data_IF_765127687662
#
_entry.id   IF_765127687662
#
_cell.length_a   1.000
_cell.length_b   1.000
_cell.length_c   1.000
_cell.angle_alpha   90.00
_cell.angle_beta   90.00
_cell.angle_gamma   90.00
#
_symmetry.space_group_name_H-M   'P 1'
#
loop_
_entity.id
_entity.type
_entity.pdbx_description
1 polymer ?
#
# COMPACT_ATOMS: atom_id res chain seq x y z
N UNK A 1 3.14 -5.63 -2.03
CA UNK A 1 4.11 -4.67 -1.38
C UNK A 1 5.51 -4.00 -2.27
N UNK A 2 6.22 -3.00 -1.93
CA UNK A 2 6.94 -2.48 -2.87
C UNK A 2 6.79 -2.54 -4.14
N UNK A 3 5.62 -2.02 -4.93
CA UNK A 3 5.31 -2.41 -6.15
C UNK A 3 3.54 -2.57 -6.50
N UNK A 4 2.96 -2.98 -5.39
CA UNK A 4 1.41 -3.12 -5.85
C UNK A 4 0.65 -1.54 -5.36
N UNK A 5 1.10 -0.95 -6.70
CA UNK A 5 0.60 0.67 -6.50
C UNK A 5 -0.52 0.73 -7.66
N UNK A 6 -0.79 -0.46 -8.68
CA UNK A 6 -1.41 -0.53 -9.85
C UNK A 6 -2.65 -1.62 -8.90
N UNK A 7 -4.24 -1.25 -9.88
CA UNK A 7 -5.41 -1.86 -9.55
C UNK A 7 -6.02 -2.22 -10.69
N UNK A 8 -6.25 -3.45 -11.37
CA UNK A 8 -7.62 -3.46 -12.28
C UNK A 8 -8.13 -3.03 -11.53
N UNK A 9 -9.36 -2.76 -13.28
CA UNK A 9 -11.22 -2.33 -12.67
C UNK A 9 -11.51 -3.18 -13.90
N UNK A 10 -12.57 -3.66 -13.70
CA UNK A 10 -13.35 -4.06 -14.04
C UNK A 10 -14.34 -3.27 -15.68
N UNK A 11 -14.10 -2.10 -15.63
CA UNK A 11 -15.00 -0.94 -16.50
C UNK A 11 -13.50 -0.04 -16.59
N UNK A 12 -13.67 1.17 -17.70
CA UNK A 12 -12.87 2.01 -18.04
C UNK A 12 -13.57 3.50 -17.19
N UNK A 13 -15.06 3.49 -16.83
CA UNK A 13 -15.30 4.51 -16.05
C UNK A 13 -15.83 4.09 -14.74
N UNK A 14 -16.22 4.98 -14.25
CA UNK A 14 -16.90 4.81 -13.28
C UNK A 14 -17.74 6.00 -13.18
N UNK A 15 -19.33 6.01 -12.19
CA UNK A 15 -20.35 7.24 -12.40
C UNK A 15 -20.53 7.51 -10.79
N UNK A 16 -20.42 8.50 -10.25
CA UNK A 16 -21.10 8.88 -9.05
C UNK A 16 -22.18 9.70 -9.61
N UNK A 17 -23.06 9.91 -9.15
CA UNK A 17 -24.15 11.26 -8.83
C UNK A 17 -24.51 11.62 -10.32
N UNK A 18 -24.19 10.63 -11.13
CA UNK A 18 -24.60 10.79 -12.67
C UNK A 18 -23.56 11.82 -13.83
N UNK A 19 -22.07 11.58 -13.06
CA UNK A 19 -20.86 12.65 -13.44
C UNK A 19 -20.09 11.22 -13.27
N UNK A 20 -19.73 10.41 -15.16
CA UNK A 20 -18.86 9.75 -15.17
C UNK A 20 -17.54 10.14 -15.55
N UNK A 21 -16.50 9.32 -14.63
CA UNK A 21 -15.13 9.84 -14.95
C UNK A 21 -14.51 8.52 -14.93
N UNK A 22 -12.92 8.49 -15.66
CA UNK A 22 -12.20 7.07 -16.08
C UNK A 22 -11.80 6.75 -14.55
N UNK A 23 -11.92 5.33 -14.66
CA UNK A 23 -11.57 4.39 -13.15
C UNK A 23 -10.65 4.60 -12.36
N UNK A 24 -10.30 4.92 -11.25
CA UNK A 24 -8.97 4.65 -10.53
C UNK A 24 -8.51 3.69 -10.45
N UNK A 25 -7.64 3.40 -11.12
CA UNK A 25 -6.29 2.78 -11.13
C UNK A 25 -5.10 2.37 -10.82
N UNK A 26 -5.34 2.98 -9.93
CA UNK A 26 -4.05 2.60 -8.27
C UNK A 26 -3.13 4.06 -8.46
N UNK A 27 -2.47 4.22 -7.86
CA UNK A 27 -1.52 5.52 -7.51
C UNK A 27 -0.38 5.79 -8.68
N UNK A 28 0.10 4.48 -9.05
CA UNK A 28 0.70 4.73 -10.13
C UNK A 28 -0.07 4.99 -11.54
N UNK A 29 -0.89 5.03 -11.43
CA UNK A 29 -1.51 5.35 -12.97
C UNK A 29 -2.42 6.97 -12.66
N UNK A 30 -3.10 7.04 -11.71
CA UNK A 30 -4.20 8.18 -11.74
C UNK A 30 -4.64 8.15 -9.91
N UNK A 31 -5.27 9.38 -9.86
CA UNK A 31 -5.79 9.57 -8.26
C UNK A 31 -6.85 9.09 -7.54
N UNK A 32 -7.13 8.81 -6.38
CA UNK A 32 -7.97 7.96 -5.66
C UNK A 32 -9.11 9.01 -5.64
N UNK A 33 -8.91 10.25 -5.52
CA UNK A 33 -9.73 11.23 -5.84
C UNK A 33 -10.88 11.32 -6.99
N UNK A 34 -12.38 11.62 -6.66
CA UNK A 34 -13.02 11.34 -7.86
C UNK A 34 -13.40 12.71 -8.17
N UNK A 35 -12.54 13.25 -8.72
CA UNK A 35 -12.29 14.78 -9.32
C UNK A 35 -11.51 14.66 -10.94
N UNK A 36 -11.81 15.56 -11.70
CA UNK A 36 -11.85 14.90 -13.51
C UNK A 36 -10.21 14.89 -13.40
N UNK A 37 -9.53 16.36 -12.92
CA UNK A 37 -8.05 16.28 -12.66
C UNK A 37 -7.42 15.58 -12.19
N UNK A 38 -8.07 14.42 -11.25
CA UNK A 38 -6.99 13.41 -10.61
C UNK A 38 -7.40 12.31 -11.23
N UNK A 39 -8.33 12.27 -11.76
CA UNK A 39 -8.68 10.89 -12.85
C UNK A 39 -7.36 10.59 -14.19
N UNK A 40 -6.95 12.35 -14.77
CA UNK A 40 -5.99 12.10 -15.67
C UNK A 40 -4.93 11.41 -15.23
N UNK A 41 -4.65 10.34 -16.09
CA UNK A 41 -3.43 9.80 -16.01
C UNK A 41 -2.08 10.18 -15.85
N UNK A 42 -1.21 10.05 -15.18
CA UNK A 42 0.13 11.14 -15.07
C UNK A 42 1.06 10.07 -15.18
N UNK A 43 2.47 9.97 -16.09
CA UNK A 43 3.45 9.10 -16.35
C UNK A 43 4.29 9.45 -15.18
N UNK A 44 4.59 11.01 -14.55
CA UNK A 44 5.45 11.39 -13.50
C UNK A 44 5.12 10.23 -12.11
N UNK A 45 3.82 9.31 -12.01
CA UNK A 45 3.52 9.12 -11.09
C UNK A 45 4.28 7.36 -10.88
N UNK A 46 5.13 6.94 -12.41
CA UNK A 46 6.23 6.21 -11.93
C UNK A 46 7.28 5.87 -11.43
N UNK A 47 7.49 7.49 -11.85
CA UNK A 47 8.94 7.46 -11.19
C UNK A 47 8.45 7.55 -9.45
N UNK A 48 8.26 8.34 -8.89
CA UNK A 48 7.24 8.37 -8.10
C UNK A 48 6.96 6.79 -7.11
N UNK A 49 6.23 6.01 -7.53
CA UNK A 49 6.39 4.63 -7.78
C UNK A 49 7.54 3.78 -7.13
N UNK A 50 8.15 3.91 -8.02
CA UNK A 50 9.35 3.28 -7.67
C UNK A 50 10.21 4.10 -6.93
N UNK A 51 10.34 5.26 -6.30
CA UNK A 51 11.41 5.56 -5.15
C UNK A 51 10.94 5.33 -4.06
N UNK A 52 9.47 5.01 -3.98
CA UNK A 52 8.93 4.61 -3.22
C UNK A 52 8.60 2.76 -2.52
N UNK A 53 8.53 2.30 -4.14
CA UNK A 53 9.00 0.83 -3.85
C UNK A 53 10.72 0.36 -3.26
N UNK A 54 11.50 1.28 -4.11
CA UNK A 54 12.74 1.01 -3.82
C UNK A 54 12.86 1.59 -1.99
N UNK A 55 12.64 2.61 -1.44
CA UNK A 55 12.82 3.16 -0.08
C UNK A 55 12.32 1.96 0.62
N UNK A 56 10.91 1.00 0.47
CA UNK A 56 10.41 0.66 1.18
C UNK A 56 10.92 -0.89 1.06
N UNK A 57 11.40 -1.18 -0.05
CA UNK A 57 12.27 -2.68 -0.43
C UNK A 57 14.01 -2.24 0.41
N UNK A 58 14.57 -1.28 0.14
CA UNK A 58 16.06 -0.75 1.35
C UNK A 58 15.65 -0.92 3.30
N UNK A 59 14.27 -0.47 3.43
CA UNK A 59 14.09 -0.79 4.81
C UNK A 59 13.90 -2.10 5.07
N UNK A 60 13.15 -2.94 3.97
CA UNK A 60 12.88 -4.51 4.36
C UNK A 60 14.26 -4.96 4.80
N UNK A 61 15.32 -4.81 3.51
CA UNK A 61 16.76 -5.00 3.98
C UNK A 61 17.21 -4.92 4.85
N UNK A 62 17.59 -3.70 5.22
CA UNK A 62 18.08 -3.26 6.51
C UNK A 62 17.21 -4.05 7.84
N UNK A 63 15.74 -4.56 7.92
CA UNK A 63 15.25 -5.55 9.30
C UNK A 63 16.09 -6.46 9.25
N UNK A 64 15.78 -7.34 7.69
CA UNK A 64 16.22 -8.29 7.44
C UNK A 64 17.91 -8.56 7.89
N UNK A 65 18.58 -7.56 7.57
CA UNK A 65 20.07 -8.10 7.93
C UNK A 65 20.35 -7.22 9.04
N UNK A 66 19.63 -6.45 9.73
CA UNK A 66 20.00 -5.88 11.00
C UNK A 66 19.98 -6.42 12.48
N UNK A 67 19.44 -7.63 12.30
CA UNK A 67 19.27 -8.63 13.33
C UNK A 67 17.64 -8.55 13.60
N UNK A 68 16.60 -8.00 13.34
CA UNK A 68 15.34 -7.61 13.88
C UNK A 68 14.54 -9.34 13.50
N UNK A 69 15.17 -9.93 12.85
CA UNK A 69 15.02 -11.58 11.83
C UNK A 69 15.94 -12.93 13.03
N UNK A 70 16.81 -11.86 13.68
CA UNK A 70 17.24 -13.19 14.87
C UNK A 70 16.33 -13.82 16.17
N UNK A 71 15.99 -15.40 15.97
CA UNK A 71 15.61 -15.82 16.36
C UNK A 71 14.63 -15.37 18.14
N UNK A 72 15.79 -14.44 18.77
CA UNK A 72 14.98 -13.37 19.82
C UNK A 72 13.92 -12.62 19.62
N UNK A 73 13.74 -12.22 18.41
CA UNK A 73 12.52 -10.82 17.84
C UNK A 73 11.41 -11.47 17.97
N UNK A 74 11.48 -12.93 17.76
CA UNK A 74 10.10 -13.61 16.60
C UNK A 74 9.21 -14.02 18.48
N UNK A 75 9.96 -14.83 19.63
CA UNK A 75 9.57 -15.20 20.99
C UNK A 75 8.49 -13.88 21.41
N UNK A 76 9.58 -12.85 21.27
CA UNK A 76 8.88 -11.49 22.02
C UNK A 76 7.77 -11.08 21.38
N UNK A 77 7.74 -10.90 20.43
CA UNK A 77 6.37 -10.40 19.41
C UNK A 77 5.29 -11.84 19.63
N UNK A 78 5.42 -12.80 19.83
CA UNK A 78 4.85 -13.95 20.08
C UNK A 78 3.57 -14.27 21.36
N UNK A 79 4.91 -13.24 22.01
CA UNK A 79 4.37 -13.98 23.77
C UNK A 79 3.45 -12.19 23.74
N UNK A 80 3.32 -10.92 23.26
CA UNK A 80 2.99 -10.11 23.19
C UNK A 80 1.64 -10.08 22.36
N UNK A 81 1.75 -10.36 21.31
CA UNK A 81 -0.02 -11.48 20.66
C UNK A 81 -0.73 -11.87 21.39
N UNK A 82 -0.44 -13.23 22.53
CA UNK A 82 -0.40 -14.20 23.51
C UNK A 82 -1.74 -13.28 24.37
N UNK A 83 -0.31 -12.43 25.42
CA UNK A 83 -0.74 -11.81 25.91
C UNK A 83 -1.93 -10.68 25.83
N UNK A 84 -1.99 -10.00 24.74
CA UNK A 84 -3.30 -9.12 23.85
C UNK A 84 -4.68 -9.98 24.13
N UNK A 85 -4.39 -11.27 23.54
CA UNK A 85 -5.62 -12.01 22.91
C UNK A 85 -6.52 -12.35 24.14
N UNK A 86 -5.88 -12.94 25.58
CA UNK A 86 -6.37 -13.20 26.51
C UNK A 86 -6.68 -12.14 27.58
N UNK A 87 -6.70 -10.58 26.99
CA UNK A 87 -7.85 -9.72 27.59
C UNK A 87 -8.56 -10.02 26.36
N UNK A 88 -9.66 -10.41 26.48
CA UNK A 88 -10.62 -10.29 26.15
C UNK A 88 -11.98 -9.01 26.71
N UNK A 89 -13.08 -8.38 25.90
CA UNK A 89 -13.33 -7.71 26.76
C UNK A 89 -14.41 -8.05 28.29
N UNK A 90 -14.48 -7.52 29.25
CA UNK A 90 -15.45 -7.19 30.30
C UNK A 90 -16.72 -6.83 30.30
#
# INVERSE_FOLDING_TARGET
MAGQFAKPRSADTETIDGVELPSYRGDIINGIEFDAAARVPDPERQISAYRQAASTLNLLRAFAKGGFCRFDGVHRWNQGFIAKAHKGPL
#
